data_IF_901079588677
#
_entry.id   IF_901079588677
#
_cell.length_a   1.000
_cell.length_b   1.000
_cell.length_c   1.000
_cell.angle_alpha   90.00
_cell.angle_beta   90.00
_cell.angle_gamma   90.00
#
_symmetry.space_group_name_H-M   'P 1'
#
loop_
_entity.id
_entity.type
_entity.pdbx_description
1 polymer ?
#
# COMPACT_ATOMS: atom_id res chain seq x y z
N UNK A 1 37.75 4.44 -7.95
CA UNK A 1 36.44 3.76 -8.26
C UNK A 1 35.30 4.02 -7.59
N UNK A 2 35.03 5.12 -7.82
CA UNK A 2 34.08 5.41 -6.95
C UNK A 2 32.45 4.92 -7.71
N UNK A 3 31.85 3.87 -7.34
CA UNK A 3 30.60 2.85 -8.14
C UNK A 3 29.36 4.09 -7.45
N UNK A 4 29.05 5.19 -8.31
CA UNK A 4 27.72 5.86 -8.26
C UNK A 4 27.00 4.68 -8.49
N UNK A 5 26.27 3.82 -7.84
CA UNK A 5 24.92 3.13 -7.53
C UNK A 5 23.79 4.05 -8.16
N UNK A 6 23.65 3.75 -9.43
CA UNK A 6 22.34 4.58 -9.79
C UNK A 6 20.76 4.31 -8.94
N UNK A 7 20.88 5.51 -8.26
CA UNK A 7 19.09 5.34 -7.39
C UNK A 7 18.31 4.79 -8.72
N UNK A 8 17.91 3.72 -8.74
CA UNK A 8 16.49 3.68 -9.30
C UNK A 8 15.20 4.03 -8.28
N UNK A 9 15.16 5.48 -7.47
CA UNK A 9 14.54 6.00 -6.78
C UNK A 9 13.21 6.67 -7.74
N UNK A 10 12.39 5.53 -7.89
CA UNK A 10 11.38 5.95 -8.59
C UNK A 10 10.63 7.08 -7.71
N UNK A 11 10.02 8.62 -8.49
CA UNK A 11 9.57 9.52 -7.01
C UNK A 11 8.26 9.81 -8.59
N UNK A 12 7.20 10.10 -7.19
CA UNK A 12 6.17 10.92 -8.23
C UNK A 12 5.10 10.63 -7.53
N UNK A 13 3.94 11.06 -7.98
CA UNK A 13 2.46 10.19 -7.54
C UNK A 13 2.06 9.46 -8.34
N UNK A 14 1.07 8.20 -7.66
CA UNK A 14 0.75 7.05 -7.71
C UNK A 14 -0.57 7.11 -8.12
N UNK A 15 -1.46 7.09 -9.01
CA UNK A 15 -2.82 6.85 -9.18
C UNK A 15 -3.31 5.39 -9.23
N UNK A 16 -3.50 4.67 -7.80
CA UNK A 16 -4.27 3.38 -7.97
C UNK A 16 -5.84 3.68 -8.34
N UNK A 17 -6.62 4.27 -8.66
CA UNK A 17 -8.04 4.21 -9.08
C UNK A 17 -7.74 3.48 -10.88
N UNK A 18 -6.93 3.63 -11.50
CA UNK A 18 -6.72 3.50 -12.78
C UNK A 18 -6.33 1.82 -13.21
N UNK A 19 -5.55 1.09 -12.25
CA UNK A 19 -5.62 -0.80 -12.21
C UNK A 19 -6.09 -1.21 -12.80
N UNK A 20 -5.25 -2.03 -13.37
CA UNK A 20 -6.40 -3.26 -14.53
C UNK A 20 -7.10 -4.13 -13.27
N UNK A 21 -8.65 -4.59 -14.11
CA UNK A 21 -9.27 -5.15 -12.93
C UNK A 21 -8.70 -6.70 -12.56
N UNK A 22 -7.73 -7.12 -13.95
CA UNK A 22 -6.74 -8.31 -13.64
C UNK A 22 -5.86 -8.55 -12.51
N UNK A 23 -5.44 -7.12 -12.46
CA UNK A 23 -4.47 -7.40 -11.28
C UNK A 23 -4.49 -7.65 -10.10
N UNK A 24 -3.32 -8.83 -9.47
CA UNK A 24 -3.46 -9.39 -8.14
C UNK A 24 -2.42 -9.05 -6.93
N UNK A 25 -1.23 -8.55 -7.72
CA UNK A 25 -0.57 -7.70 -6.79
C UNK A 25 0.15 -6.86 -7.51
N UNK A 26 0.33 -5.69 -6.65
CA UNK A 26 1.76 -4.67 -6.68
C UNK A 26 2.05 -4.40 -5.91
N UNK A 27 3.41 -4.11 -6.08
CA UNK A 27 4.66 -3.90 -5.27
C UNK A 27 5.20 -2.60 -5.67
N UNK A 28 4.82 -1.47 -5.22
CA UNK A 28 5.53 -0.18 -5.32
C UNK A 28 6.57 -0.03 -4.14
N UNK A 29 6.98 -1.03 -3.34
CA UNK A 29 7.57 -0.95 -2.03
C UNK A 29 8.72 -0.38 -2.43
N UNK A 30 9.55 0.17 -0.97
CA UNK A 30 10.90 0.78 -1.48
C UNK A 30 11.44 1.61 -2.58
N UNK A 31 10.47 2.96 -2.34
CA UNK A 31 10.78 4.12 -3.42
C UNK A 31 10.94 5.16 -2.90
N UNK A 32 10.54 6.06 -3.55
CA UNK A 32 10.23 8.09 -3.56
C UNK A 32 9.14 8.52 -3.74
N UNK A 33 8.51 7.75 -4.11
CA UNK A 33 6.82 7.87 -4.26
C UNK A 33 6.06 8.68 -3.18
N UNK A 34 5.43 9.52 -3.84
CA UNK A 34 4.42 10.59 -2.78
C UNK A 34 3.30 11.00 -2.94
N UNK A 35 2.76 11.59 -2.27
CA UNK A 35 1.56 11.91 -2.64
C UNK A 35 0.38 11.12 -1.71
N UNK A 36 -1.05 11.59 -1.75
CA UNK A 36 -2.47 10.97 -1.46
C UNK A 36 -2.96 9.74 -1.81
N UNK A 37 -3.04 8.69 -1.37
CA UNK A 37 -3.50 7.03 -2.14
C UNK A 37 -5.06 7.06 -1.93
N UNK A 38 -5.49 7.00 -3.16
CA UNK A 38 -6.67 6.59 -3.05
C UNK A 38 -6.79 5.24 -2.97
N UNK A 39 -8.01 4.40 -2.22
CA UNK A 39 -8.26 3.27 -1.80
C UNK A 39 -9.52 2.48 -2.52
N UNK A 40 -10.31 3.30 -2.74
CA UNK A 40 -11.50 3.72 -2.99
C UNK A 40 -11.84 2.85 -4.28
N UNK A 41 -11.05 2.43 -5.34
CA UNK A 41 -11.53 2.10 -6.82
C UNK A 41 -10.24 0.90 -6.58
N UNK A 42 -9.92 0.21 -5.70
CA UNK A 42 -9.04 -0.93 -5.97
C UNK A 42 -9.20 -1.97 -6.76
N UNK A 43 -8.58 -2.82 -7.60
CA UNK A 43 -9.15 -3.92 -8.63
C UNK A 43 -9.94 -5.18 -7.36
N UNK A 44 -11.03 -5.72 -7.63
CA UNK A 44 -11.62 -7.01 -6.59
C UNK A 44 -11.01 -8.44 -7.02
N UNK A 45 -10.24 -8.05 -7.91
CA UNK A 45 -9.49 -9.66 -8.04
C UNK A 45 -7.46 -8.80 -7.33
N UNK A 46 -7.81 -7.75 -6.41
CA UNK A 46 -5.83 -7.46 -6.20
C UNK A 46 -5.68 -7.89 -4.82
N UNK A 47 -4.83 -8.99 -4.21
CA UNK A 47 -4.77 -9.91 -3.15
C UNK A 47 -3.56 -9.36 -2.34
N UNK A 48 -2.71 -8.75 -3.28
CA UNK A 48 -1.84 -7.95 -2.42
C UNK A 48 -0.99 -6.65 -2.74
N UNK A 49 -1.00 -5.83 -1.80
CA UNK A 49 -0.75 -4.04 -1.82
C UNK A 49 0.44 -4.00 -1.15
N UNK A 50 1.93 -3.42 -1.81
CA UNK A 50 3.03 -3.03 -1.04
C UNK A 50 3.39 -1.78 -1.13
N UNK A 51 3.04 -0.65 -0.43
CA UNK A 51 3.35 0.44 -0.16
C UNK A 51 4.50 0.98 0.54
N UNK A 52 5.12 0.15 1.05
CA UNK A 52 5.98 0.43 2.58
C UNK A 52 7.23 1.04 1.84
N UNK A 53 7.70 1.59 2.78
CA UNK A 53 9.30 2.57 2.58
C UNK A 53 8.92 3.46 1.51
N UNK A 54 7.77 4.10 1.69
CA UNK A 54 7.94 5.39 0.38
C UNK A 54 7.25 6.48 1.23
N UNK A 55 7.33 7.41 0.34
CA UNK A 55 6.84 8.85 1.23
C UNK A 55 5.35 9.28 1.11
N UNK A 56 4.30 8.27 1.00
CA UNK A 56 2.87 8.45 0.72
C UNK A 56 2.43 9.06 1.98
N UNK A 57 1.53 9.95 2.06
CA UNK A 57 0.74 10.67 2.99
C UNK A 57 -0.75 10.19 3.00
N UNK A 58 -1.72 11.35 3.69
CA UNK A 58 -2.88 11.16 4.17
C UNK A 58 -3.72 10.03 4.76
N UNK A 59 -4.74 10.28 4.35
CA UNK A 59 -5.81 9.76 5.72
C UNK A 59 -6.68 8.81 4.49
N UNK A 60 -6.24 7.12 4.91
CA UNK A 60 -6.70 6.00 4.37
C UNK A 60 -8.14 5.59 5.55
N UNK A 61 -9.52 5.76 4.86
CA UNK A 61 -10.33 4.65 5.52
C UNK A 61 -10.31 3.22 5.13
N UNK A 62 -9.78 2.47 5.86
CA UNK A 62 -9.61 0.96 5.96
C UNK A 62 -10.78 -0.15 5.29
N UNK A 63 -11.76 0.69 5.80
CA UNK A 63 -13.09 0.01 5.86
C UNK A 63 -13.40 -0.05 4.79
N UNK A 64 -12.82 0.66 3.98
CA UNK A 64 -13.40 -0.03 2.32
C UNK A 64 -12.09 -0.31 1.31
N UNK A 65 -11.61 -1.49 2.02
CA UNK A 65 -10.73 -1.94 1.14
C UNK A 65 -10.90 -2.95 0.87
N UNK A 66 -10.80 -3.55 -0.90
CA UNK A 66 -11.74 -4.59 -1.23
C UNK A 66 -11.17 -6.04 -0.53
N UNK A 67 -12.41 -6.57 -0.77
CA UNK A 67 -12.43 -8.02 0.17
C UNK A 67 -11.65 -8.64 -0.57
N UNK A 68 -11.38 -8.85 -1.32
CA UNK A 68 -10.36 -10.13 -1.43
C UNK A 68 -8.94 -9.48 -1.50
N UNK A 69 -8.38 -8.26 -0.64
CA UNK A 69 -7.19 -8.21 -0.53
C UNK A 69 -6.88 -8.72 1.59
N UNK A 70 -5.79 -9.36 0.59
CA UNK A 70 -5.07 -10.39 1.87
C UNK A 70 -3.74 -10.01 2.27
N UNK A 71 -3.10 -9.00 1.85
CA UNK A 71 -1.95 -8.11 2.56
C UNK A 71 -2.14 -6.87 1.74
N UNK A 72 -1.93 -5.75 3.27
CA UNK A 72 -1.99 -4.40 2.19
C UNK A 72 -0.59 -4.12 3.52
N UNK A 73 0.34 -3.63 3.15
CA UNK A 73 1.79 -2.90 3.95
C UNK A 73 2.02 -1.46 3.72
N UNK A 74 1.48 -0.60 4.47
CA UNK A 74 2.05 0.64 4.44
C UNK A 74 2.60 1.02 5.74
N UNK A 75 3.80 0.14 6.12
CA UNK A 75 4.64 0.34 7.32
C UNK A 75 5.78 1.40 6.16
N UNK A 76 6.60 2.11 7.40
CA UNK A 76 7.04 3.61 7.03
C UNK A 76 6.80 4.66 5.98
N UNK A 77 5.63 4.84 6.04
CA UNK A 77 5.06 5.78 5.19
C UNK A 77 4.28 6.72 5.86
N UNK A 78 4.04 7.94 5.57
CA UNK A 78 3.24 8.90 6.48
C UNK A 78 1.80 8.93 6.09
N UNK A 79 1.04 7.91 5.65
CA UNK A 79 -0.29 7.42 5.94
C UNK A 79 -1.07 7.49 7.27
N UNK A 80 -1.72 7.76 7.35
CA UNK A 80 -2.88 7.72 8.36
C UNK A 80 -4.10 6.99 8.37
N UNK A 81 -4.90 6.07 9.37
CA UNK A 81 -5.76 5.79 8.99
C UNK A 81 -6.58 5.08 10.30
N UNK A 82 -8.17 5.21 10.62
CA UNK A 82 -8.76 4.18 11.49
C UNK A 82 -9.08 2.80 10.91
N UNK A 83 -8.06 1.82 11.76
CA UNK A 83 -8.29 0.33 11.48
C UNK A 83 -9.66 0.19 11.63
N UNK A 84 -10.51 -0.39 10.89
CA UNK A 84 -11.75 -1.50 10.98
C UNK A 84 -10.97 -2.74 10.58
N UNK A 85 -10.78 -3.61 11.67
CA UNK A 85 -10.30 -4.98 11.10
C UNK A 85 -11.61 -5.96 10.90
N UNK A 86 -11.28 -5.90 9.62
CA UNK A 86 -12.29 -7.33 9.02
C UNK A 86 -11.23 -8.77 8.92
N UNK A 87 -12.29 -9.86 9.18
CA UNK A 87 -11.93 -10.89 9.12
C UNK A 87 -11.22 -11.23 8.18
N UNK A 88 -9.91 -12.09 8.01
CA UNK A 88 -8.89 -12.31 7.24
C UNK A 88 -8.14 -11.18 6.29
N UNK A 89 -8.28 -10.88 7.04
CA UNK A 89 -7.21 -9.41 6.09
C UNK A 89 -6.09 -8.94 7.20
N UNK A 90 -4.27 -9.39 6.68
CA UNK A 90 -3.82 -8.72 7.48
C UNK A 90 -3.20 -6.88 7.00
N UNK A 91 -3.09 -6.70 8.09
CA UNK A 91 -2.56 -4.78 8.01
C UNK A 91 -1.43 -4.89 8.33
N UNK A 92 -0.55 -4.20 8.25
CA UNK A 92 0.54 -3.69 8.70
C UNK A 92 0.96 -2.01 8.22
N UNK A 93 0.87 -1.52 9.54
CA UNK A 93 1.13 -0.02 10.15
C UNK A 93 1.97 0.32 11.19
N UNK A 94 3.21 1.23 10.46
CA UNK A 94 4.12 1.35 11.59
C UNK A 94 5.18 0.53 11.77
N UNK A 95 5.24 -0.49 11.25
CA UNK A 95 5.93 -1.93 11.94
C UNK A 95 5.19 -2.74 12.65
N UNK A 96 4.37 -2.47 13.20
CA UNK A 96 3.18 -2.96 13.82
C UNK A 96 2.54 -4.25 12.84
N UNK A 97 2.80 -5.10 12.89
CA UNK A 97 1.43 -6.52 12.16
C UNK A 97 0.22 -5.78 13.04
N UNK A 98 -0.56 -5.47 12.74
CA UNK A 98 -2.11 -6.00 13.04
C UNK A 98 -2.37 -7.12 12.59
N UNK A 99 -2.51 -8.38 13.03
CA UNK A 99 -2.94 -9.29 12.57
C UNK A 99 -4.37 -10.15 13.06
N UNK A 100 -5.20 -9.72 12.50
CA UNK A 100 -6.78 -10.35 12.88
C UNK A 100 -6.34 -11.82 12.93
N UNK A 101 -6.48 -12.72 13.39
CA UNK A 101 -6.68 -14.03 13.94
C UNK A 101 -8.21 -14.51 13.63
N UNK A 102 -8.05 -15.16 12.90
CA UNK A 102 -9.22 -15.72 12.35
C UNK A 102 -10.73 -16.10 13.23
#
# INVERSE_FOLDING_TARGET
RFYHHHHHSLSGEVCLTELPDTLRLLDLSVNEFCGCIDVSCLPEKLHSLYLHDNNFEGVIDFANLSRALRWFNVSHTRIAGEVHVFHGVTLTINGSEVVDFR
#
